data_IF_008222020747
#
_entry.id   IF_008222020747
#
_cell.length_a   1.000
_cell.length_b   1.000
_cell.length_c   1.000
_cell.angle_alpha   90.00
_cell.angle_beta   90.00
_cell.angle_gamma   90.00
#
_symmetry.space_group_name_H-M   'P 1'
#
loop_
_entity.id
_entity.type
_entity.pdbx_description
1 polymer ?
#
# COMPACT_ATOMS: atom_id res chain seq x y z
N UNK A 1 3.85 23.21 -8.57
CA UNK A 1 3.76 22.53 -7.08
C UNK A 1 2.12 21.85 -6.97
N UNK A 2 2.11 20.80 -6.90
CA UNK A 2 1.05 19.92 -6.90
C UNK A 2 0.23 20.41 -5.69
N UNK A 3 -0.76 20.85 -5.74
CA UNK A 3 -1.95 21.18 -4.97
C UNK A 3 -3.10 20.12 -4.36
N UNK A 4 -2.50 19.95 -2.83
CA UNK A 4 -3.24 18.70 -2.80
C UNK A 4 -4.17 19.10 -1.96
N UNK A 5 -5.94 18.66 -1.47
CA UNK A 5 -6.66 18.78 -0.80
C UNK A 5 -6.38 17.73 0.28
N UNK A 6 -6.90 18.02 1.68
CA UNK A 6 -6.96 17.38 2.78
C UNK A 6 -8.01 17.05 3.47
N UNK A 7 -8.92 15.83 3.75
CA UNK A 7 -10.09 15.45 4.80
C UNK A 7 -9.22 14.50 6.15
N UNK A 8 -9.67 15.05 7.11
CA UNK A 8 -9.31 14.35 8.55
C UNK A 8 -10.78 13.85 9.18
N UNK A 9 -10.83 12.42 8.95
CA UNK A 9 -11.79 11.43 9.76
C UNK A 9 -11.74 11.18 11.35
N UNK A 10 -12.56 10.64 12.32
CA UNK A 10 -12.28 10.11 13.58
C UNK A 10 -11.50 8.53 12.79
N UNK A 11 -10.90 7.99 13.93
CA UNK A 11 -11.07 6.79 13.80
C UNK A 11 -12.27 5.93 14.35
N UNK A 12 -12.51 4.63 13.78
CA UNK A 12 -13.89 3.87 13.96
C UNK A 12 -13.16 3.29 15.06
N UNK A 13 -14.19 4.02 16.37
CA UNK A 13 -14.12 3.38 17.95
C UNK A 13 -14.19 2.08 17.75
N UNK A 14 -15.61 1.80 17.64
CA UNK A 14 -16.36 0.09 17.52
C UNK A 14 -16.47 0.04 15.55
N UNK A 15 -15.76 -1.23 15.78
CA UNK A 15 -16.62 -1.79 14.40
C UNK A 15 -17.76 -2.79 14.96
N UNK A 16 -18.70 -2.16 14.02
CA UNK A 16 -20.11 -3.02 14.05
C UNK A 16 -20.28 -4.70 13.38
N UNK A 17 -20.69 -5.74 14.45
CA UNK A 17 -20.85 -6.82 14.14
C UNK A 17 -20.46 -7.24 12.69
N UNK A 18 -19.75 -7.10 11.90
CA UNK A 18 -19.76 -8.13 10.30
C UNK A 18 -19.47 -9.16 10.77
N UNK A 19 -20.57 -10.50 9.61
CA UNK A 19 -20.70 -11.60 9.92
C UNK A 19 -19.41 -12.29 9.20
N UNK A 20 -18.36 -12.94 10.56
CA UNK A 20 -16.61 -12.98 9.79
C UNK A 20 -16.11 -12.84 10.72
N UNK A 21 -16.29 -11.79 11.54
CA UNK A 21 -15.72 -11.59 12.55
C UNK A 21 -15.29 -12.22 14.02
N UNK A 22 -14.29 -13.13 13.79
CA UNK A 22 -14.29 -13.82 15.05
C UNK A 22 -13.87 -13.16 16.62
N UNK A 23 -12.99 -12.31 16.18
CA UNK A 23 -12.52 -11.56 17.65
C UNK A 23 -12.88 -9.73 17.27
N UNK A 24 -12.50 -9.31 18.72
CA UNK A 24 -12.68 -7.68 18.84
C UNK A 24 -11.66 -7.06 17.99
N UNK A 25 -10.58 -7.70 17.49
CA UNK A 25 -9.51 -6.78 16.92
C UNK A 25 -9.51 -7.36 15.21
N UNK A 26 -10.54 -8.54 14.66
CA UNK A 26 -10.46 -8.46 13.66
C UNK A 26 -11.62 -7.83 12.99
N UNK A 27 -12.70 -7.23 14.32
CA UNK A 27 -13.62 -6.23 13.91
C UNK A 27 -13.60 -4.94 13.48
N UNK A 28 -11.94 -4.94 14.45
CA UNK A 28 -11.41 -3.25 14.15
C UNK A 28 -10.78 -3.25 12.94
N UNK A 29 -10.55 -4.51 12.75
CA UNK A 29 -9.30 -4.51 11.54
C UNK A 29 -10.49 -3.96 10.15
N UNK A 30 -11.37 -4.90 10.17
CA UNK A 30 -12.52 -4.62 9.00
C UNK A 30 -12.98 -3.17 8.85
N UNK A 31 -13.59 -2.98 10.36
CA UNK A 31 -13.76 -1.55 9.97
C UNK A 31 -13.27 -0.40 9.33
N UNK A 32 -11.43 -0.33 9.96
CA UNK A 32 -10.67 0.53 9.48
C UNK A 32 -10.30 -0.13 8.15
N UNK A 33 -10.30 -1.30 7.70
CA UNK A 33 -10.77 -1.16 6.04
C UNK A 33 -11.34 -0.89 5.32
N UNK A 34 -12.53 -0.94 5.93
CA UNK A 34 -14.06 0.03 5.33
C UNK A 34 -13.95 0.99 4.72
N UNK A 35 -13.46 2.13 6.25
CA UNK A 35 -13.12 3.34 6.09
C UNK A 35 -12.04 3.84 5.09
N UNK A 36 -10.86 2.90 4.93
CA UNK A 36 -9.68 3.16 3.73
C UNK A 36 -10.13 2.64 2.61
N UNK A 37 -10.93 1.68 2.23
CA UNK A 37 -11.47 1.65 1.02
C UNK A 37 -12.49 2.57 0.64
N UNK A 38 -13.77 2.77 1.27
CA UNK A 38 -14.51 3.85 0.69
C UNK A 38 -13.92 5.16 0.53
N UNK A 39 -13.12 5.60 1.50
CA UNK A 39 -11.91 7.05 1.01
C UNK A 39 -11.48 6.75 -0.52
N UNK A 40 -10.62 5.79 -0.17
CA UNK A 40 -9.81 5.53 -1.21
C UNK A 40 -10.92 5.50 -2.73
N UNK A 41 -11.71 4.37 -2.83
CA UNK A 41 -12.97 4.71 -4.05
C UNK A 41 -13.28 6.27 -4.52
N UNK A 42 -13.24 6.95 -3.34
CA UNK A 42 -13.46 8.82 -3.54
C UNK A 42 -12.25 9.69 -3.80
N UNK A 43 -10.88 8.57 -4.28
CA UNK A 43 -10.14 9.02 -4.74
C UNK A 43 -8.90 10.07 -3.94
N UNK A 44 -9.36 9.57 -2.48
CA UNK A 44 -8.44 10.18 -1.29
C UNK A 44 -7.35 9.17 -0.75
N UNK A 45 -6.07 9.15 -0.80
CA UNK A 45 -4.89 8.64 -0.67
C UNK A 45 -4.54 9.20 0.77
N UNK A 46 -4.81 7.63 1.76
CA UNK A 46 -4.14 7.23 3.16
C UNK A 46 -3.23 7.93 3.11
N UNK A 47 -2.50 8.62 4.17
CA UNK A 47 -1.47 9.63 4.71
C UNK A 47 -0.85 9.15 6.18
N UNK A 48 -1.28 8.92 6.90
CA UNK A 48 -1.01 8.57 8.75
C UNK A 48 -2.42 8.56 9.13
N UNK A 49 -2.14 8.07 10.33
CA UNK A 49 -3.02 8.37 11.83
C UNK A 49 -2.09 9.32 12.85
N UNK A 50 -2.82 9.94 13.55
CA UNK A 50 -2.55 11.26 14.08
C UNK A 50 -3.44 10.75 15.76
N UNK A 51 -2.63 11.59 16.55
CA UNK A 51 -3.79 11.37 18.11
C UNK A 51 -3.24 12.41 18.57
N UNK A 52 -4.43 14.10 18.91
CA UNK A 52 -4.43 14.87 18.48
C UNK A 52 -5.28 15.60 20.35
N UNK A 53 -5.16 16.57 20.96
CA UNK A 53 -5.48 16.74 22.20
C UNK A 53 -6.75 17.51 21.31
N UNK A 54 -7.92 17.83 21.91
CA UNK A 54 -9.05 18.99 21.66
C UNK A 54 -9.89 19.32 23.28
N UNK A 55 -10.16 20.64 22.94
CA UNK A 55 -10.26 21.01 24.38
C UNK A 55 -12.13 21.04 24.41
N UNK A 56 -12.49 20.02 25.02
CA UNK A 56 -13.93 19.79 24.90
C UNK A 56 -14.75 20.67 26.17
N UNK A 57 -16.21 21.03 26.16
CA UNK A 57 -16.59 21.23 27.53
C UNK A 57 -16.98 20.21 28.65
N UNK A 58 -16.51 20.49 29.98
CA UNK A 58 -17.00 19.28 30.89
C UNK A 58 -17.54 19.91 31.83
N UNK A 59 -18.73 19.38 31.86
CA UNK A 59 -19.86 20.13 32.88
C UNK A 59 -20.19 21.44 32.91
N UNK A 60 -20.55 22.14 33.56
CA UNK A 60 -20.94 23.30 33.94
C UNK A 60 -20.41 24.85 33.42
N UNK A 61 -19.03 24.51 34.18
CA UNK A 61 -18.38 25.42 33.93
C UNK A 61 -16.52 25.03 33.68
N UNK A 62 -15.85 23.21 33.32
CA UNK A 62 -15.17 22.94 33.17
C UNK A 62 -14.65 22.82 31.67
N UNK A 63 -13.27 22.61 31.61
CA UNK A 63 -12.99 22.19 30.24
C UNK A 63 -12.11 21.45 30.22
N UNK A 64 -11.83 20.07 29.10
CA UNK A 64 -11.21 19.06 29.37
C UNK A 64 -10.43 18.98 28.25
N UNK A 65 -9.19 18.74 27.95
CA UNK A 65 -8.66 18.14 26.98
C UNK A 65 -8.58 16.66 26.69
N UNK A 66 -9.33 16.11 25.48
CA UNK A 66 -9.38 14.98 25.07
C UNK A 66 -8.58 15.06 24.07
N UNK A 67 -8.03 12.85 24.20
CA UNK A 67 -7.57 13.25 23.25
C UNK A 67 -8.40 12.16 22.43
N UNK A 68 -8.40 12.57 20.44
CA UNK A 68 -8.76 12.00 19.56
C UNK A 68 -7.57 11.23 18.66
N UNK A 69 -7.99 10.04 18.22
CA UNK A 69 -7.17 9.49 16.87
C UNK A 69 -8.27 9.50 15.97
N UNK A 70 -6.89 10.33 15.59
CA UNK A 70 -7.91 10.34 13.60
C UNK A 70 -6.99 10.21 12.68
N UNK A 71 -7.59 10.12 10.85
CA UNK A 71 -6.81 9.65 10.23
C UNK A 71 -6.65 10.65 8.95
N UNK A 72 -6.03 10.76 8.90
CA UNK A 72 -5.32 11.71 7.46
C UNK A 72 -5.24 11.23 5.92
N UNK A 73 -6.13 11.81 5.64
CA UNK A 73 -6.09 11.61 3.65
C UNK A 73 -5.84 13.00 2.82
N UNK A 74 -5.47 13.17 1.70
CA UNK A 74 -4.86 13.24 0.78
C UNK A 74 -5.37 13.38 -0.39
N UNK A 75 -5.94 14.19 -1.37
CA UNK A 75 -6.14 13.90 -2.91
C UNK A 75 -5.65 14.89 -3.66
N UNK A 76 -5.09 14.63 -4.95
CA UNK A 76 -4.92 15.87 -5.62
C UNK A 76 -5.73 17.06 -6.04
N UNK A 77 -5.46 18.09 -6.38
CA UNK A 77 -6.82 19.02 -6.43
C UNK A 77 -6.65 19.11 -8.23
N UNK A 78 -8.09 19.12 -8.55
CA UNK A 78 -8.74 19.30 -9.90
C UNK A 78 -7.90 20.02 -10.82
N UNK A 79 -6.70 19.72 -11.22
CA UNK A 79 -5.81 20.78 -12.25
C UNK A 79 -4.38 19.88 -12.24
N UNK A 80 -4.43 19.07 -11.62
CA UNK A 80 -2.49 18.58 -11.07
C UNK A 80 -2.82 16.94 -11.56
N UNK A 81 -2.17 16.34 -12.77
CA UNK A 81 -2.38 14.62 -12.34
C UNK A 81 -2.80 13.78 -11.38
N UNK A 82 -3.79 13.56 -11.23
CA UNK A 82 -3.90 12.43 -10.14
C UNK A 82 -3.70 10.99 -11.01
N UNK A 83 -1.85 11.13 -11.08
CA UNK A 83 -1.48 9.95 -11.23
C UNK A 83 -0.97 9.50 -9.62
N UNK A 84 -1.87 8.31 -9.24
CA UNK A 84 -1.45 7.44 -8.49
C UNK A 84 -0.15 7.57 -8.32
N UNK A 85 0.91 7.65 -7.59
CA UNK A 85 2.03 7.07 -7.18
C UNK A 85 2.32 6.44 -7.57
N UNK A 86 2.94 5.45 -8.77
CA UNK A 86 2.81 3.90 -8.90
C UNK A 86 4.20 3.88 -7.66
N UNK A 87 3.10 3.18 -6.88
CA UNK A 87 4.47 2.34 -6.09
C UNK A 87 5.36 1.14 -6.79
N UNK A 88 6.32 1.30 -6.80
CA UNK A 88 7.31 0.85 -7.87
C UNK A 88 7.24 -0.58 -7.74
N UNK A 89 6.65 -1.20 -8.92
CA UNK A 89 6.54 -2.51 -9.47
C UNK A 89 7.69 -2.70 -9.11
N UNK A 90 7.99 -4.09 -8.47
CA UNK A 90 9.23 -4.65 -8.57
C UNK A 90 9.43 -4.99 -10.11
N UNK A 91 10.80 -4.92 -10.50
CA UNK A 91 10.90 -4.88 -11.97
C UNK A 91 11.23 -6.38 -12.20
N UNK A 92 10.39 -7.00 -13.16
CA UNK A 92 10.56 -8.61 -13.25
C UNK A 92 11.68 -8.71 -13.50
N UNK A 93 12.16 -9.69 -12.61
CA UNK A 93 13.97 -10.46 -13.06
C UNK A 93 13.81 -10.68 -13.98
N UNK A 94 14.58 -10.31 -14.80
CA UNK A 94 15.13 -11.11 -16.03
C UNK A 94 15.65 -12.47 -15.55
N UNK A 95 15.40 -13.95 -16.24
CA UNK A 95 16.31 -14.75 -16.08
C UNK A 95 17.54 -14.99 -16.33
N UNK A 96 18.21 -15.56 -15.36
CA UNK A 96 19.67 -15.47 -15.92
C UNK A 96 20.08 -15.90 -16.84
N UNK A 97 20.58 -15.39 -17.77
CA UNK A 97 21.13 -15.45 -19.21
C UNK A 97 21.77 -16.70 -19.10
N UNK A 98 21.42 -17.77 -19.39
CA UNK A 98 22.18 -19.15 -19.59
C UNK A 98 23.83 -18.84 -20.41
N UNK A 99 25.11 -18.84 -19.46
CA UNK A 99 26.08 -18.53 -20.26
C UNK A 99 26.19 -19.42 -21.33
N UNK A 100 26.22 -18.61 -22.23
CA UNK A 100 26.42 -19.34 -23.85
C UNK A 100 27.81 -19.86 -23.51
N UNK A 101 27.93 -21.41 -23.82
CA UNK A 101 29.24 -21.98 -23.68
C UNK A 101 29.25 -22.19 -25.44
N UNK A 102 30.69 -21.63 -25.26
CA UNK A 102 31.64 -21.55 -26.55
C UNK A 102 31.63 -22.94 -27.70
N UNK A 103 31.00 -23.10 -28.46
CA UNK A 103 31.33 -24.33 -29.63
C UNK A 103 32.45 -23.82 -29.71
N UNK A 104 33.57 -25.02 -29.36
CA UNK A 104 34.80 -25.54 -29.63
C UNK A 104 34.44 -26.76 -30.26
N UNK A 105 34.27 -27.48 -31.41
CA UNK A 105 35.65 -27.12 -32.16
C UNK A 105 36.09 -28.26 -32.84
N UNK A 106 34.74 -28.23 -34.13
CA UNK A 106 35.77 -29.62 -34.68
C UNK A 106 36.46 -31.09 -33.95
N UNK A 107 35.57 -32.17 -34.19
CA UNK A 107 36.43 -33.46 -34.20
C UNK A 107 36.55 -33.88 -35.49
N UNK A 108 37.84 -33.56 -35.79
CA UNK A 108 38.81 -34.32 -36.87
C UNK A 108 38.58 -35.93 -36.93
N UNK A 109 38.13 -36.78 -37.30
CA UNK A 109 38.48 -38.00 -37.56
C UNK A 109 38.57 -38.13 -39.21
N UNK A 110 39.97 -38.37 -39.64
CA UNK A 110 40.20 -39.35 -40.63
C UNK A 110 39.41 -40.45 -40.92
N UNK A 111 39.44 -41.24 -41.81
CA UNK A 111 38.77 -42.46 -41.89
C UNK A 111 39.67 -43.65 -42.31
N UNK A 112 39.60 -44.64 -41.98
CA UNK A 112 40.38 -46.19 -42.30
C UNK A 112 40.54 -46.39 -43.53
N UNK A 113 41.55 -47.37 -43.97
CA UNK A 113 41.73 -48.43 -43.82
C UNK A 113 43.33 -48.99 -44.21
N UNK A 114 43.76 -49.58 -43.99
CA UNK A 114 44.99 -50.14 -44.75
C UNK A 114 45.79 -51.63 -44.30
N UNK A 115 45.37 -52.72 -45.30
CA UNK A 115 46.05 -53.88 -45.03
C UNK A 115 47.28 -54.33 -44.77
N UNK A 116 47.88 -55.01 -44.07
CA UNK A 116 49.07 -55.87 -44.51
C UNK A 116 48.74 -57.06 -43.58
#
# INVERSE_FOLDING_TARGET
>A
MADYEYTVIPSPLRADKTKGSRTPADRFAAALAGVLNDLAAEGWEYVRAETLPSEERSGLTGRATVWHNVLVFRRAASGIGARHQEAPQPAPLAPPSEPVQPAAGAAASPAAPGER
#
